data_IF_751073817281
#
_entry.id   IF_751073817281
#
_cell.length_a   1.000
_cell.length_b   1.000
_cell.length_c   1.000
_cell.angle_alpha   90.00
_cell.angle_beta   90.00
_cell.angle_gamma   90.00
#
_symmetry.space_group_name_H-M   'P 1'
#
loop_
_entity.id
_entity.type
_entity.pdbx_description
1 polymer ?
#
# COMPACT_ATOMS: atom_id res chain seq x y z
N UNK A 1 18.22 8.32 9.93
CA UNK A 1 18.68 7.20 10.50
C UNK A 1 19.66 7.66 11.78
N UNK A 2 19.36 6.50 12.75
CA UNK A 2 20.68 7.15 14.11
C UNK A 2 22.49 6.86 13.82
N UNK A 3 22.96 7.91 14.44
CA UNK A 3 24.46 8.16 14.54
C UNK A 3 24.95 6.43 14.01
N UNK A 4 24.54 5.73 15.04
CA UNK A 4 25.16 3.99 15.47
C UNK A 4 24.41 2.84 14.12
N UNK A 5 23.76 3.32 13.37
CA UNK A 5 22.53 2.40 12.62
C UNK A 5 23.54 1.31 12.04
N UNK A 6 24.82 1.59 11.15
CA UNK A 6 25.46 1.05 10.35
C UNK A 6 26.04 -0.10 11.60
N UNK A 7 26.76 0.84 12.64
CA UNK A 7 27.53 -0.46 13.40
C UNK A 7 26.52 -1.33 13.80
N UNK A 8 25.29 -0.72 14.12
CA UNK A 8 24.28 -1.74 15.04
C UNK A 8 23.82 -3.05 13.96
N UNK A 9 23.78 -3.05 12.69
CA UNK A 9 23.56 -3.99 12.19
C UNK A 9 24.97 -5.00 11.92
N UNK A 10 25.90 -4.33 11.75
CA UNK A 10 27.25 -5.10 11.21
C UNK A 10 27.50 -5.71 13.01
N UNK A 11 27.41 -5.32 14.16
CA UNK A 11 27.32 -6.38 15.01
C UNK A 11 26.77 -7.16 15.53
N UNK A 12 25.19 -7.11 14.90
CA UNK A 12 24.26 -8.26 14.94
C UNK A 12 23.94 -9.18 13.72
N UNK A 13 24.52 -8.74 12.76
CA UNK A 13 24.55 -9.90 11.71
C UNK A 13 25.05 -11.05 12.25
N UNK A 14 26.21 -11.03 12.41
CA UNK A 14 26.97 -12.59 12.94
C UNK A 14 25.87 -13.04 14.01
N UNK A 15 25.14 -12.35 14.89
CA UNK A 15 24.51 -13.29 16.06
C UNK A 15 22.82 -13.65 14.68
N UNK A 16 22.81 -13.20 14.24
CA UNK A 16 21.24 -13.40 12.90
C UNK A 16 21.72 -14.60 11.69
N UNK A 17 22.72 -14.56 11.73
CA UNK A 17 23.47 -15.78 10.41
C UNK A 17 23.66 -17.13 12.19
N UNK A 18 23.49 -16.77 13.06
CA UNK A 18 24.52 -17.99 13.80
C UNK A 18 23.13 -18.67 14.70
N UNK A 19 21.94 -18.13 14.92
CA UNK A 19 20.87 -18.74 15.70
C UNK A 19 19.78 -18.52 14.91
N UNK A 20 19.06 -19.52 14.03
CA UNK A 20 18.01 -20.28 13.64
C UNK A 20 16.55 -19.84 14.37
N UNK A 21 16.83 -19.56 15.47
CA UNK A 21 15.29 -19.72 16.25
C UNK A 21 15.46 -17.44 15.83
N UNK A 22 16.54 -16.62 15.16
CA UNK A 22 15.71 -15.02 14.85
C UNK A 22 16.18 -15.58 13.42
N UNK A 23 15.13 -14.74 12.65
CA UNK A 23 14.41 -14.16 11.42
C UNK A 23 14.99 -12.72 10.72
N UNK A 24 14.57 -12.09 11.97
CA UNK A 24 15.13 -10.90 11.53
C UNK A 24 16.07 -9.81 12.42
N UNK A 25 16.67 -8.76 12.58
CA UNK A 25 17.27 -7.46 13.31
C UNK A 25 15.93 -6.21 12.60
N UNK A 26 15.53 -5.89 13.68
CA UNK A 26 14.35 -4.58 13.42
C UNK A 26 15.85 -3.27 14.20
N UNK A 27 15.73 -2.19 13.34
CA UNK A 27 16.01 -0.57 14.46
C UNK A 27 14.83 -0.48 14.87
N UNK A 28 13.72 -0.85 15.11
CA UNK A 28 12.36 -0.49 15.69
C UNK A 28 12.11 -0.95 16.84
N UNK A 29 11.65 0.13 18.00
CA UNK A 29 11.11 -0.03 18.83
C UNK A 29 9.99 0.30 18.81
N UNK A 30 8.32 -0.82 18.68
CA UNK A 30 6.61 -0.17 18.93
C UNK A 30 7.11 0.70 20.03
N UNK A 31 7.17 0.13 21.32
CA UNK A 31 7.34 1.35 22.46
C UNK A 31 8.27 2.43 22.66
N UNK A 32 9.13 2.28 21.80
CA UNK A 32 10.11 3.00 21.56
C UNK A 32 10.09 4.72 21.79
N UNK A 33 8.86 5.34 22.27
CA UNK A 33 8.76 6.66 23.02
C UNK A 33 9.85 7.14 24.15
N UNK A 34 10.02 8.82 23.98
CA UNK A 34 11.22 8.89 24.96
C UNK A 34 10.71 8.87 26.60
N UNK A 35 9.17 8.60 26.60
CA UNK A 35 8.61 8.51 28.33
C UNK A 35 8.90 6.53 28.42
N UNK A 36 8.70 6.31 27.57
CA UNK A 36 8.58 4.50 27.59
C UNK A 36 10.11 3.86 27.61
N UNK A 37 11.46 4.42 27.61
CA UNK A 37 12.59 4.19 27.22
C UNK A 37 13.69 4.55 28.15
N UNK A 38 14.76 3.72 28.86
CA UNK A 38 16.20 3.94 29.83
C UNK A 38 16.90 4.56 28.31
N UNK A 39 16.95 6.17 28.57
CA UNK A 39 18.10 7.06 27.64
C UNK A 39 19.69 6.29 28.17
N UNK A 40 19.78 5.98 29.19
CA UNK A 40 21.33 5.34 29.54
C UNK A 40 21.00 3.86 29.56
N UNK A 41 20.69 2.98 28.78
CA UNK A 41 20.69 1.90 28.43
C UNK A 41 20.63 1.97 26.53
N UNK A 42 21.21 2.62 26.43
CA UNK A 42 21.43 2.82 24.42
C UNK A 42 21.59 1.44 24.14
N UNK A 43 22.48 0.58 24.64
CA UNK A 43 23.19 -0.31 23.96
C UNK A 43 21.91 -1.88 24.47
N UNK A 44 21.01 -1.37 25.18
CA UNK A 44 19.94 -2.92 25.49
C UNK A 44 19.12 -3.29 24.24
N UNK A 45 19.22 -4.39 24.13
CA UNK A 45 18.95 -5.00 22.92
C UNK A 45 17.74 -6.38 23.50
N UNK A 46 16.71 -6.20 22.65
CA UNK A 46 15.76 -7.84 23.17
C UNK A 46 15.22 -8.43 22.06
N UNK A 47 14.76 -9.81 22.53
CA UNK A 47 14.06 -10.34 21.17
C UNK A 47 12.79 -9.77 21.38
N UNK A 48 12.44 -9.94 20.57
CA UNK A 48 10.33 -9.81 19.83
C UNK A 48 10.35 -10.81 19.42
N UNK A 49 8.51 -11.34 19.17
CA UNK A 49 7.93 -11.98 18.32
C UNK A 49 7.18 -10.87 17.48
N UNK A 50 7.01 -9.90 17.54
CA UNK A 50 6.33 -9.20 16.67
C UNK A 50 7.23 -8.62 15.88
N UNK A 51 7.29 -8.84 14.44
CA UNK A 51 7.51 -8.35 13.67
C UNK A 51 7.85 -6.79 13.52
N UNK A 52 8.36 -5.95 13.35
CA UNK A 52 8.88 -4.31 13.97
C UNK A 52 8.16 -3.59 12.32
N UNK A 53 9.65 -4.72 11.45
CA UNK A 53 9.91 -3.37 10.08
C UNK A 53 10.46 -2.57 10.60
N UNK A 54 10.17 -1.04 9.57
CA UNK A 54 10.79 0.05 10.06
C UNK A 54 12.42 0.05 10.08
N UNK A 55 13.00 -0.22 9.42
CA UNK A 55 14.55 -0.52 9.20
C UNK A 55 14.79 -2.05 9.45
N UNK A 56 15.07 -2.78 8.99
CA UNK A 56 15.39 -4.26 9.13
C UNK A 56 16.34 -4.89 8.18
N UNK A 57 16.79 -5.75 8.60
CA UNK A 57 17.93 -6.76 7.74
C UNK A 57 17.24 -8.35 7.91
N UNK A 58 17.57 -8.96 6.80
CA UNK A 58 17.04 -10.21 6.73
C UNK A 58 18.26 -10.79 6.17
N UNK A 59 18.26 -12.02 6.20
CA UNK A 59 19.26 -12.98 5.19
C UNK A 59 18.45 -13.87 4.08
N UNK A 60 19.23 -14.02 2.82
CA UNK A 60 18.88 -14.31 1.84
C UNK A 60 18.06 -15.77 1.69
N UNK A 61 18.17 -16.53 2.59
CA UNK A 61 17.90 -17.91 3.14
C UNK A 61 16.63 -17.75 3.58
N UNK A 62 16.30 -16.51 4.33
CA UNK A 62 14.76 -15.68 4.55
C UNK A 62 13.75 -15.46 3.29
N UNK A 63 15.04 -14.66 2.48
CA UNK A 63 14.19 -13.91 1.27
C UNK A 63 13.75 -15.30 -0.03
N UNK A 64 14.50 -16.68 0.35
CA UNK A 64 14.53 -17.83 -0.81
C UNK A 64 12.95 -18.29 0.41
N UNK A 65 12.68 -18.50 1.73
CA UNK A 65 11.68 -19.24 1.73
C UNK A 65 10.79 -18.02 1.66
N UNK A 66 10.12 -16.50 1.63
CA UNK A 66 8.90 -15.85 1.44
C UNK A 66 8.95 -15.52 -0.02
N UNK A 67 9.74 -15.46 -1.03
CA UNK A 67 9.41 -15.31 -2.39
C UNK A 67 8.53 -15.74 -3.18
N UNK A 68 8.54 -17.72 -2.75
CA UNK A 68 7.28 -17.70 -3.78
C UNK A 68 6.20 -18.04 -3.25
N UNK A 69 5.60 -17.05 -2.01
CA UNK A 69 4.81 -17.18 -1.36
C UNK A 69 4.04 -15.63 -1.15
N UNK A 70 5.13 -14.57 -1.79
CA UNK A 70 5.16 -13.36 -1.18
C UNK A 70 3.35 -12.88 -1.07
N UNK A 71 2.49 -11.93 -0.55
CA UNK A 71 1.48 -11.86 -0.96
C UNK A 71 1.52 -11.01 -1.67
N UNK A 72 0.17 -10.39 -2.54
CA UNK A 72 -0.38 -9.27 -3.27
C UNK A 72 -0.71 -7.95 -2.76
N UNK A 73 -0.62 -7.87 -1.35
CA UNK A 73 -0.85 -6.98 -0.46
C UNK A 73 -0.66 -7.36 1.20
N UNK A 74 -0.52 -5.94 1.63
CA UNK A 74 -0.13 -6.69 3.84
C UNK A 74 1.20 -6.72 3.67
N UNK A 75 2.09 -6.72 3.18
CA UNK A 75 2.97 -7.57 3.16
C UNK A 75 3.65 -8.15 4.93
N UNK A 76 3.76 -6.59 5.35
CA UNK A 76 4.20 -6.86 7.16
C UNK A 76 3.33 -7.93 7.83
N UNK A 77 1.68 -7.06 7.59
CA UNK A 77 1.19 -7.73 8.31
C UNK A 77 1.03 -9.57 7.77
N UNK A 78 0.87 -10.06 6.66
CA UNK A 78 1.20 -11.18 6.10
C UNK A 78 2.53 -12.08 6.61
N UNK A 79 3.94 -10.83 7.21
CA UNK A 79 5.17 -11.89 7.56
C UNK A 79 4.76 -11.88 9.14
N UNK A 80 3.92 -11.33 9.70
CA UNK A 80 2.92 -11.67 11.37
C UNK A 80 2.71 -12.96 11.43
N UNK A 81 1.98 -13.46 10.65
CA UNK A 81 1.08 -14.40 10.59
C UNK A 81 1.91 -15.90 11.24
N UNK A 82 1.58 -16.90 11.63
CA UNK A 82 2.33 -17.93 12.33
C UNK A 82 3.02 -18.64 10.85
N UNK A 83 2.70 -18.89 9.89
CA UNK A 83 2.75 -19.63 8.56
C UNK A 83 4.15 -18.91 8.12
N UNK A 84 4.37 -17.84 8.57
CA UNK A 84 5.75 -17.46 8.13
C UNK A 84 6.40 -17.32 9.22
N UNK A 85 6.11 -16.41 10.07
CA UNK A 85 7.37 -16.45 11.84
C UNK A 85 7.67 -17.61 11.77
N UNK A 86 6.76 -18.49 12.17
CA UNK A 86 7.57 -20.19 12.34
C UNK A 86 8.08 -19.90 13.81
N UNK A 87 7.49 -19.25 14.84
CA UNK A 87 8.18 -19.53 15.86
C UNK A 87 9.31 -17.94 16.22
N UNK A 88 9.81 -18.13 15.24
CA UNK A 88 11.08 -16.84 15.53
C UNK A 88 11.09 -16.06 15.44
N UNK A 89 12.15 -15.10 15.92
CA UNK A 89 11.75 -13.72 16.98
C UNK A 89 12.87 -12.70 16.03
N UNK A 90 12.53 -11.09 16.19
CA UNK A 90 13.66 -10.60 16.00
C UNK A 90 14.71 -9.73 17.10
N UNK A 91 15.48 -9.22 16.37
CA UNK A 91 16.05 -8.55 17.67
C UNK A 91 15.73 -7.12 17.02
N UNK A 92 15.34 -6.40 18.72
CA UNK A 92 15.19 -5.26 18.54
C UNK A 92 15.59 -4.38 19.30
N UNK A 93 16.08 -2.93 19.56
CA UNK A 93 16.95 -2.03 20.22
C UNK A 93 15.55 -1.73 21.67
N UNK A 94 16.15 -1.44 22.87
CA UNK A 94 15.55 -0.30 23.73
C UNK A 94 15.85 1.30 23.16
N UNK A 95 16.21 1.66 22.74
CA UNK A 95 16.06 3.03 21.73
C UNK A 95 16.16 2.85 20.39
N UNK A 96 15.49 3.27 19.68
CA UNK A 96 15.23 2.76 18.29
C UNK A 96 16.15 3.18 17.56
N UNK A 97 16.53 3.05 16.31
CA UNK A 97 17.88 3.58 15.27
C UNK A 97 17.08 3.97 14.24
N UNK A 98 16.07 4.09 14.05
CA UNK A 98 15.33 4.84 12.73
C UNK A 98 13.77 5.75 13.43
N UNK A 99 13.54 6.56 12.60
CA UNK A 99 12.28 7.58 12.99
C UNK A 99 11.44 7.68 11.71
N UNK A 100 10.16 7.26 12.00
CA UNK A 100 9.38 7.85 10.70
C UNK A 100 9.02 9.42 10.89
N UNK A 101 9.51 10.46 9.93
CA UNK A 101 9.12 11.43 9.45
C UNK A 101 7.95 11.33 8.69
N UNK A 102 7.82 10.72 8.29
CA UNK A 102 6.64 10.56 7.23
C UNK A 102 5.25 10.74 7.85
N UNK A 103 4.84 12.43 6.90
CA UNK A 103 3.63 12.81 7.37
C UNK A 103 2.49 12.48 6.41
N UNK A 104 2.39 12.22 5.54
CA UNK A 104 1.74 11.54 4.31
C UNK A 104 2.22 10.17 4.29
N UNK A 105 1.15 8.99 4.46
CA UNK A 105 1.43 7.63 3.85
C UNK A 105 0.25 7.02 3.36
N UNK A 106 0.43 5.62 2.92
CA UNK A 106 -0.59 4.93 2.42
C UNK A 106 -1.71 4.08 3.20
N UNK A 107 -1.70 4.38 4.21
CA UNK A 107 -2.75 3.45 5.41
C UNK A 107 -4.22 3.16 4.90
N UNK A 108 -4.59 2.19 4.03
CA UNK A 108 -5.48 1.88 2.79
C UNK A 108 -6.92 2.99 3.12
N UNK A 109 -7.40 2.71 5.10
CA UNK A 109 -8.38 3.54 5.12
C UNK A 109 -8.28 5.05 4.63
N UNK A 110 -7.13 5.77 5.05
CA UNK A 110 -7.30 7.31 4.80
C UNK A 110 -7.00 7.39 3.13
N UNK A 111 -6.44 6.40 2.62
CA UNK A 111 -6.33 6.12 1.17
C UNK A 111 -7.14 6.12 0.39
N UNK A 112 -8.45 5.59 0.76
CA UNK A 112 -9.86 5.06 0.40
C UNK A 112 -10.41 5.78 1.03
N UNK A 113 -10.70 6.79 2.37
CA UNK A 113 -11.26 7.59 2.45
C UNK A 113 -11.24 9.15 1.64
N UNK A 114 -9.55 9.63 1.17
CA UNK A 114 -9.83 10.79 0.60
C UNK A 114 -9.91 10.27 -0.87
N UNK A 115 -9.40 9.11 -1.31
CA UNK A 115 -9.99 8.97 -2.68
C UNK A 115 -11.41 8.94 -3.10
N UNK A 116 -12.09 7.91 -2.69
CA UNK A 116 -13.47 7.92 -2.27
C UNK A 116 -13.84 9.28 -2.61
N UNK A 117 -13.67 10.59 -1.98
CA UNK A 117 -13.88 12.00 -1.56
C UNK A 117 -13.86 12.82 -2.60
N UNK A 118 -12.15 13.00 -3.51
CA UNK A 118 -11.89 13.28 -4.69
C UNK A 118 -12.77 12.66 -5.58
N UNK A 119 -12.60 11.31 -5.79
CA UNK A 119 -13.48 10.81 -6.88
C UNK A 119 -14.83 11.59 -6.85
N UNK A 120 -15.90 11.44 -6.26
CA UNK A 120 -16.91 11.93 -5.99
C UNK A 120 -17.40 13.34 -5.46
N UNK A 121 -16.56 14.01 -5.31
CA UNK A 121 -16.85 15.67 -5.14
C UNK A 121 -16.44 15.71 -6.79
N UNK A 122 -16.03 15.09 -7.51
CA UNK A 122 -15.50 15.80 -9.08
C UNK A 122 -16.93 15.79 -9.82
N UNK A 123 -17.49 17.05 -10.85
CA UNK A 123 -18.18 17.25 -11.37
C UNK A 123 -18.87 15.82 -12.41
N UNK A 124 -20.06 15.00 -12.40
CA UNK A 124 -20.64 14.26 -13.15
C UNK A 124 -21.06 14.84 -14.01
N UNK A 125 -20.03 14.40 -15.67
CA UNK A 125 -20.74 14.61 -16.76
C UNK A 125 -20.66 13.35 -17.79
N UNK A 126 -21.63 14.07 -18.93
CA UNK A 126 -21.83 13.40 -20.01
C UNK A 126 -20.95 13.02 -20.88
N UNK A 127 -21.26 11.82 -21.68
CA UNK A 127 -19.79 11.49 -22.35
C UNK A 127 -19.85 12.35 -23.42
N UNK A 128 -20.85 13.30 -24.24
CA UNK A 128 -20.78 14.27 -25.18
C UNK A 128 -20.31 15.58 -24.41
N UNK A 129 -20.43 15.75 -23.71
CA UNK A 129 -20.04 17.17 -23.02
C UNK A 129 -18.15 17.44 -22.86
N UNK A 130 -17.42 15.64 -22.67
CA UNK A 130 -16.12 15.68 -22.91
C UNK A 130 -15.70 15.67 -24.47
N UNK A 131 -16.45 15.36 -25.18
CA UNK A 131 -16.22 15.50 -27.17
C UNK A 131 -16.64 16.71 -27.50
N UNK A 132 -17.35 17.26 -27.09
CA UNK A 132 -17.65 18.41 -27.30
C UNK A 132 -16.44 19.36 -26.73
N UNK A 133 -15.33 19.80 -27.54
CA UNK A 133 -14.44 20.62 -26.92
C UNK A 133 -14.69 22.73 -26.19
N UNK A 134 -15.71 22.62 -25.95
CA UNK A 134 -16.04 23.61 -25.70
C UNK A 134 -16.74 23.85 -24.53
N UNK A 135 -17.46 23.05 -23.83
CA UNK A 135 -18.49 22.81 -22.62
C UNK A 135 -17.86 23.18 -21.39
N UNK A 136 -16.29 22.28 -21.30
CA UNK A 136 -15.85 22.29 -19.88
C UNK A 136 -14.02 22.86 -19.85
N UNK A 137 -14.27 23.85 -19.09
CA UNK A 137 -13.40 24.68 -19.24
C UNK A 137 -12.37 24.43 -18.12
N UNK A 138 -12.04 23.48 -17.50
CA UNK A 138 -10.84 23.49 -16.80
C UNK A 138 -10.31 22.11 -16.93
N UNK A 139 -8.66 22.19 -16.57
CA UNK A 139 -8.51 20.51 -16.89
C UNK A 139 -9.17 19.12 -16.36
N UNK A 140 -10.20 19.56 -14.90
CA UNK A 140 -10.88 18.55 -14.62
C UNK A 140 -10.40 18.23 -12.63
N UNK A 141 -10.55 17.38 -12.47
CA UNK A 141 -10.87 16.10 -12.87
C UNK A 141 -12.42 16.36 -13.08
N UNK A 142 -12.86 14.87 -14.06
CA UNK A 142 -14.63 14.93 -14.21
C UNK A 142 -15.06 13.50 -14.13
N UNK A 143 -16.17 13.40 -13.65
CA UNK A 143 -16.65 11.71 -13.73
C UNK A 143 -17.81 11.38 -14.97
N UNK A 144 -17.28 10.52 -15.36
CA UNK A 144 -18.60 9.50 -16.43
C UNK A 144 -18.93 8.74 -15.19
N UNK A 145 -20.12 8.44 -15.06
CA UNK A 145 -20.47 7.48 -13.87
C UNK A 145 -21.26 6.40 -14.90
N UNK A 146 -20.56 5.20 -15.20
CA UNK A 146 -21.38 3.80 -15.40
C UNK A 146 -21.77 3.25 -14.39
N UNK A 147 -23.11 2.20 -14.64
CA UNK A 147 -23.98 1.24 -13.75
C UNK A 147 -24.18 0.07 -14.06
N UNK A 148 -23.71 -0.34 -15.43
CA UNK A 148 -23.73 -1.52 -15.68
C UNK A 148 -22.47 -2.37 -16.45
N UNK A 149 -22.32 -3.55 -16.67
CA UNK A 149 -20.99 -3.95 -17.51
C UNK A 149 -21.15 -3.21 -18.87
N UNK A 150 -22.21 -3.40 -19.54
CA UNK A 150 -22.26 -3.02 -21.06
C UNK A 150 -22.12 -1.34 -21.05
N UNK A 151 -22.51 -0.24 -19.68
CA UNK A 151 -22.73 0.97 -20.00
C UNK A 151 -20.77 1.43 -19.57
N UNK A 152 -20.61 0.53 -18.77
CA UNK A 152 -19.29 0.69 -18.88
C UNK A 152 -18.43 0.10 -20.32
N UNK A 153 -18.36 -1.07 -20.74
CA UNK A 153 -17.71 -1.18 -22.07
C UNK A 153 -18.35 -0.25 -23.26
N UNK A 154 -18.77 0.38 -23.53
CA UNK A 154 -19.99 1.63 -24.10
C UNK A 154 -19.20 2.56 -23.91
N UNK A 155 -18.96 3.50 -22.51
CA UNK A 155 -18.37 4.58 -22.28
C UNK A 155 -16.29 4.43 -22.45
N UNK A 156 -16.13 2.98 -22.18
CA UNK A 156 -14.79 3.09 -21.96
C UNK A 156 -14.21 3.08 -23.75
N UNK A 157 -14.85 2.39 -24.64
CA UNK A 157 -14.39 2.29 -26.06
C UNK A 157 -14.62 4.08 -26.88
N UNK A 158 -15.94 4.27 -25.91
CA UNK A 158 -15.97 6.07 -26.47
C UNK A 158 -14.94 6.79 -26.06
N UNK A 159 -14.37 6.84 -24.84
CA UNK A 159 -13.53 7.48 -24.53
C UNK A 159 -11.84 6.84 -24.70
N UNK A 160 -11.85 5.33 -25.08
CA UNK A 160 -10.28 5.30 -26.20
C UNK A 160 -9.40 4.45 -24.86
N UNK A 161 -10.21 4.05 -24.04
CA UNK A 161 -9.59 3.09 -22.60
C UNK A 161 -10.35 1.85 -22.91
N UNK A 162 -9.26 1.03 -22.49
CA UNK A 162 -9.73 -0.62 -22.46
C UNK A 162 -11.28 -1.39 -21.85
N UNK A 163 -11.37 -1.75 -22.59
CA UNK A 163 -12.56 -2.02 -21.51
C UNK A 163 -13.01 -3.33 -21.62
N UNK A 164 -11.87 -4.83 -21.93
CA UNK A 164 -11.95 -5.55 -21.16
C UNK A 164 -11.96 -5.86 -19.49
N UNK A 165 -12.83 -6.48 -19.32
CA UNK A 165 -12.88 -6.76 -17.88
C UNK A 165 -12.20 -8.21 -17.04
N UNK A 166 -11.42 -8.02 -16.43
CA UNK A 166 -11.16 -9.59 -15.45
C UNK A 166 -11.83 -9.93 -14.39
N UNK A 167 -12.29 -11.20 -14.31
CA UNK A 167 -13.23 -11.29 -12.97
C UNK A 167 -14.05 -9.99 -12.54
N UNK A 168 -14.42 -9.16 -13.13
CA UNK A 168 -15.12 -7.48 -13.21
C UNK A 168 -14.23 -6.76 -12.45
N UNK A 169 -12.87 -6.90 -12.53
CA UNK A 169 -12.07 -5.73 -12.43
C UNK A 169 -11.82 -5.21 -13.81
N UNK A 170 -11.69 -4.08 -14.18
CA UNK A 170 -11.29 -2.99 -15.41
C UNK A 170 -9.90 -3.16 -15.46
N UNK A 171 -9.29 -2.73 -16.23
CA UNK A 171 -7.79 -2.39 -16.40
C UNK A 171 -7.49 -0.75 -16.11
N UNK A 172 -6.53 -1.05 -15.35
CA UNK A 172 -6.12 -0.01 -14.17
C UNK A 172 -6.93 0.60 -13.16
N UNK A 173 -8.21 -0.26 -13.38
CA UNK A 173 -9.15 0.25 -12.08
C UNK A 173 -8.74 0.22 -11.00
N UNK A 174 -9.56 1.41 -9.89
CA UNK A 174 -9.51 0.78 -8.62
C UNK A 174 -10.69 1.30 -8.31
N UNK A 175 -11.14 0.21 -6.90
CA UNK A 175 -12.51 0.05 -6.67
C UNK A 175 -13.60 0.47 -7.56
N UNK A 176 -13.46 0.46 -8.72
CA UNK A 176 -14.43 0.66 -10.22
C UNK A 176 -13.71 1.49 -10.87
N UNK A 177 -13.11 2.45 -10.69
CA UNK A 177 -12.83 3.88 -10.96
C UNK A 177 -11.23 3.95 -12.02
N UNK A 178 -11.31 4.08 -13.03
CA UNK A 178 -10.62 4.03 -14.03
C UNK A 178 -10.29 5.49 -14.52
N UNK A 179 -8.89 6.06 -13.79
CA UNK A 179 -8.57 7.15 -14.25
C UNK A 179 -7.43 7.48 -15.12
N UNK A 180 -8.07 8.31 -16.13
CA UNK A 180 -6.68 8.76 -17.68
C UNK A 180 -6.93 9.96 -18.02
N UNK A 181 -6.43 10.29 -18.65
CA UNK A 181 -6.28 11.78 -19.38
C UNK A 181 -7.09 11.90 -20.70
N UNK A 182 -8.12 12.62 -21.40
CA UNK A 182 -9.10 12.36 -22.34
C UNK A 182 -8.67 13.67 -22.64
N UNK A 183 -7.80 14.14 -23.94
CA UNK A 183 -8.03 15.57 -24.70
C UNK A 183 -8.02 16.54 -23.75
N UNK A 184 -6.29 16.06 -22.67
CA UNK A 184 -5.76 17.10 -21.93
C UNK A 184 -7.14 17.12 -20.51
N UNK A 185 -7.91 16.54 -20.24
CA UNK A 185 -8.67 16.61 -19.09
C UNK A 185 -8.73 15.43 -18.54
N UNK A 186 -8.95 15.59 -17.14
CA UNK A 186 -8.27 14.49 -16.10
C UNK A 186 -10.34 13.57 -16.06
N UNK A 187 -10.14 12.56 -16.31
CA UNK A 187 -11.08 11.65 -16.94
C UNK A 187 -11.27 11.22 -15.44
N UNK A 188 -12.15 10.40 -14.87
CA UNK A 188 -12.70 9.14 -13.92
C UNK A 188 -13.78 8.60 -14.29
N UNK A 189 -14.34 7.38 -14.75
CA UNK A 189 -14.83 6.44 -15.31
C UNK A 189 -14.62 5.62 -13.92
N UNK A 190 -16.05 5.88 -13.07
CA UNK A 190 -16.62 5.35 -12.10
C UNK A 190 -17.64 4.57 -11.85
N UNK A 191 -17.89 3.83 -10.97
CA UNK A 191 -19.49 3.57 -10.40
C UNK A 191 -20.00 4.62 -9.67
N UNK A 192 -21.62 4.14 -9.50
CA UNK A 192 -21.95 5.10 -8.29
C UNK A 192 -21.74 4.99 -6.68
N UNK A 193 -21.53 5.85 -6.61
CA UNK A 193 -21.43 6.10 -5.49
C UNK A 193 -21.98 4.59 -3.88
N UNK A 194 -20.97 4.39 -3.39
CA UNK A 194 -21.66 3.61 -2.17
C UNK A 194 -21.41 1.97 -3.38
N UNK A 195 -20.33 2.16 -4.34
CA UNK A 195 -19.72 0.92 -4.71
C UNK A 195 -18.79 -0.31 -4.09
N UNK A 196 -18.71 -1.22 -3.34
CA UNK A 196 -18.37 -2.10 -2.48
C UNK A 196 -17.81 -3.00 -3.27
N UNK A 197 -18.10 -3.86 -3.97
CA UNK A 197 -17.21 -4.61 -4.43
C UNK A 197 -17.27 -5.02 -6.05
N UNK A 198 -16.74 -6.06 -7.12
CA UNK A 198 -16.64 -6.28 -8.26
C UNK A 198 -17.20 -7.30 -8.03
N UNK A 199 -18.51 -7.37 -9.39
CA UNK A 199 -19.00 -8.24 -9.50
C UNK A 199 -18.08 -8.94 -10.55
N UNK A 200 -18.06 -10.75 -10.26
CA UNK A 200 -17.20 -11.67 -10.82
C UNK A 200 -17.88 -12.12 -12.44
N UNK A 201 -18.97 -11.71 -12.32
CA UNK A 201 -19.80 -12.32 -13.70
C UNK A 201 -19.81 -11.32 -14.57
N UNK A 202 -18.85 -9.79 -14.75
CA UNK A 202 -18.54 -8.98 -15.77
C UNK A 202 -17.15 -9.88 -16.55
N UNK A 203 -17.67 -10.25 -17.92
CA UNK A 203 -16.26 -10.41 -18.84
C UNK A 203 -16.91 -9.42 -19.73
#
# INVERSE_FOLDING_TARGET
VAPDFFEYFQALYPILRADPTLWCVSAWNDNGRDALVDPSKAGLLHRTDFFPGLGWMLLKNMWDELEPKWPLAFWDDWMRQPEQRKDRSCIRPEISRTITFGRKGVSLEKYDEKFIKEIYSAPLVKIEELQQGGSLRDPGPYRVQYSSRDSFKVFARNLGVMDDLKSGVPRTGYRGVVSFLYRGRRVLLAPPEGWMKYDISWS
#
